data_IF_563943957711
#
_entry.id   IF_563943957711
#
_cell.length_a   1.000
_cell.length_b   1.000
_cell.length_c   1.000
_cell.angle_alpha   90.00
_cell.angle_beta   90.00
_cell.angle_gamma   90.00
#
_symmetry.space_group_name_H-M   'P 1'
#
loop_
_entity.id
_entity.type
_entity.pdbx_description
1 polymer ?
#
# COMPACT_ATOMS: atom_id res chain seq x y z
N UNK A 1 -5.82 -3.95 15.81
CA UNK A 1 -6.19 -2.15 15.61
C UNK A 1 -7.34 -2.72 14.74
N UNK A 2 -6.96 -2.30 13.43
CA UNK A 2 -7.75 -2.32 12.09
C UNK A 2 -8.66 -3.26 11.94
N UNK A 3 -8.32 -4.51 11.87
CA UNK A 3 -9.36 -5.55 12.12
C UNK A 3 -10.76 -5.27 13.00
N UNK A 4 -10.47 -4.98 14.64
CA UNK A 4 -10.83 -4.90 15.43
C UNK A 4 -12.34 -3.34 15.23
N UNK A 5 -11.35 -2.49 14.57
CA UNK A 5 -12.12 -1.07 13.74
C UNK A 5 -13.43 -1.25 13.08
N UNK A 6 -12.39 -2.33 12.00
CA UNK A 6 -13.56 -2.33 11.29
C UNK A 6 -14.74 -3.36 11.56
N UNK A 7 -14.39 -4.48 12.41
CA UNK A 7 -15.44 -5.07 13.04
C UNK A 7 -16.05 -4.38 13.49
N UNK A 8 -16.15 -3.21 14.41
CA UNK A 8 -17.39 -2.30 15.42
C UNK A 8 -17.83 -1.95 14.36
N UNK A 9 -17.33 -1.38 13.03
CA UNK A 9 -19.08 -0.83 11.62
C UNK A 9 -18.44 0.84 12.29
N UNK A 10 -17.80 1.42 13.07
CA UNK A 10 -17.57 2.37 13.71
C UNK A 10 -17.09 3.80 12.54
N UNK A 11 -16.75 3.00 11.58
CA UNK A 11 -15.67 3.48 10.42
C UNK A 11 -16.08 2.68 9.33
N UNK A 12 -16.42 3.28 8.38
CA UNK A 12 -17.27 2.43 7.09
C UNK A 12 -15.84 2.66 5.72
N UNK A 13 -14.65 2.12 6.03
CA UNK A 13 -13.76 1.86 5.13
C UNK A 13 -13.49 0.88 4.69
N UNK A 14 -13.01 0.47 3.43
CA UNK A 14 -12.83 -0.36 2.35
C UNK A 14 -10.82 -0.92 2.09
N UNK A 15 -10.58 0.64 2.37
CA UNK A 15 -9.26 0.55 1.86
C UNK A 15 -8.26 0.92 2.90
N UNK A 16 -7.29 0.47 2.93
CA UNK A 16 -6.06 0.73 3.85
C UNK A 16 -5.08 0.76 3.21
N UNK A 17 -4.16 2.11 3.62
CA UNK A 17 -2.88 2.32 3.00
C UNK A 17 -1.77 2.72 3.81
N UNK A 18 -0.80 2.45 3.24
CA UNK A 18 0.89 2.41 4.49
C UNK A 18 1.85 2.50 3.82
N UNK A 19 3.07 3.43 4.53
CA UNK A 19 4.27 3.13 3.43
C UNK A 19 4.98 1.76 3.64
N UNK A 20 6.07 1.71 2.79
CA UNK A 20 7.32 0.52 2.72
C UNK A 20 7.05 -0.02 4.04
N UNK A 21 7.49 0.52 5.24
CA UNK A 21 7.29 -0.44 6.43
C UNK A 21 6.26 -1.49 6.83
N UNK A 22 5.05 -1.29 6.15
CA UNK A 22 3.53 -2.02 6.20
C UNK A 22 3.57 -2.62 5.05
N UNK A 23 3.90 -2.21 4.18
CA UNK A 23 4.25 -2.98 2.51
C UNK A 23 4.86 -4.00 3.01
N UNK A 24 5.87 -4.13 3.51
CA UNK A 24 7.59 -5.21 3.24
C UNK A 24 6.69 -5.58 4.39
N UNK A 25 5.35 -6.03 5.48
CA UNK A 25 5.36 -7.01 6.26
C UNK A 25 4.19 -7.75 5.71
N UNK A 26 4.15 -9.16 5.10
CA UNK A 26 3.09 -10.07 4.30
C UNK A 26 1.98 -10.51 5.27
N UNK A 27 2.54 -10.52 6.73
CA UNK A 27 1.47 -11.11 7.52
C UNK A 27 0.44 -9.87 7.85
N UNK A 28 0.92 -8.72 7.59
CA UNK A 28 -0.27 -7.82 8.15
C UNK A 28 -0.95 -7.51 6.25
N UNK A 29 -0.71 -7.87 5.46
CA UNK A 29 -0.96 -8.07 4.45
C UNK A 29 -2.31 -8.77 4.34
N UNK A 30 -2.14 -10.40 4.59
CA UNK A 30 -2.97 -11.48 4.79
C UNK A 30 -3.85 -10.74 5.95
N UNK A 31 -3.40 -10.43 6.93
CA UNK A 31 -4.44 -9.91 7.84
C UNK A 31 -5.79 -9.21 7.41
N UNK A 32 -4.99 -8.11 6.63
CA UNK A 32 -6.14 -7.11 6.21
C UNK A 32 -6.66 -8.23 5.43
N UNK A 33 -6.07 -8.54 4.79
CA UNK A 33 -7.21 -9.31 3.51
C UNK A 33 -8.33 -10.05 4.03
N UNK A 34 -7.56 -11.13 5.23
CA UNK A 34 -8.62 -12.10 5.99
C UNK A 34 -9.96 -11.65 6.67
N UNK A 35 -9.75 -9.89 6.89
CA UNK A 35 -10.69 -9.24 7.52
C UNK A 35 -11.60 -8.28 6.37
N UNK A 36 -11.39 -9.01 4.90
CA UNK A 36 -11.82 -8.59 3.86
C UNK A 36 -12.23 -7.16 3.51
N UNK A 37 -10.47 -6.79 3.95
CA UNK A 37 -10.45 -5.29 3.59
C UNK A 37 -9.72 -5.34 2.17
N UNK A 38 -9.08 -4.45 1.15
CA UNK A 38 -8.39 -4.03 0.39
C UNK A 38 -7.11 -3.59 0.88
N UNK A 39 -5.74 -3.62 0.49
CA UNK A 39 -4.80 -2.92 0.92
C UNK A 39 -4.21 -2.49 -0.53
N UNK A 40 -3.26 -0.91 -0.07
CA UNK A 40 -2.94 -0.28 -1.22
C UNK A 40 -1.49 -0.14 -0.50
N UNK A 41 -0.09 -0.39 -0.36
CA UNK A 41 0.82 0.08 -0.04
C UNK A 41 2.27 -0.01 -0.24
N UNK A 42 2.91 1.34 -0.33
CA UNK A 42 4.08 1.39 -0.97
C UNK A 42 4.94 -0.14 -0.29
N UNK A 43 5.67 -0.29 -1.50
CA UNK A 43 6.74 -1.23 -1.09
C UNK A 43 8.20 -0.94 -1.24
N UNK A 44 9.02 -1.68 -0.73
CA UNK A 44 10.77 -1.79 -0.96
C UNK A 44 10.95 -2.21 -2.42
N UNK A 45 11.77 -1.38 -3.35
CA UNK A 45 12.56 -1.73 -4.72
C UNK A 45 12.92 -3.45 -4.62
N UNK A 46 13.17 -3.94 -3.70
CA UNK A 46 13.55 -5.50 -3.22
C UNK A 46 12.48 -6.45 -3.16
N UNK A 47 11.82 -5.75 -2.94
CA UNK A 47 10.35 -6.88 -2.94
C UNK A 47 9.84 -7.82 -3.85
N UNK A 48 9.89 -8.93 -3.94
CA UNK A 48 9.71 -10.14 -4.96
C UNK A 48 8.44 -10.30 -5.62
N UNK A 49 8.25 -10.56 -6.58
CA UNK A 49 6.96 -11.21 -7.13
C UNK A 49 7.43 -11.78 -8.66
N UNK A 50 6.23 -13.25 -8.73
CA UNK A 50 6.08 -13.76 -10.38
C UNK A 50 5.28 -13.15 -11.02
N UNK A 51 5.84 -12.99 -12.34
CA UNK A 51 4.85 -12.39 -13.39
C UNK A 51 3.53 -13.15 -13.68
N UNK A 52 3.73 -14.45 -13.27
CA UNK A 52 3.31 -15.50 -13.54
C UNK A 52 3.00 -16.63 -12.93
N UNK A 53 1.85 -17.31 -12.03
CA UNK A 53 2.21 -18.44 -10.97
C UNK A 53 2.91 -19.10 -11.72
N UNK A 54 3.61 -19.32 -10.68
CA UNK A 54 5.15 -20.76 -10.91
C UNK A 54 4.47 -21.83 -10.36
N UNK A 55 5.13 -22.98 -11.26
CA UNK A 55 4.53 -24.37 -11.02
C UNK A 55 4.75 -24.49 -10.07
N UNK A 56 4.19 -25.51 -8.89
CA UNK A 56 4.50 -26.37 -7.85
C UNK A 56 3.42 -27.49 -7.35
N UNK A 57 4.94 -28.44 -6.99
CA UNK A 57 4.30 -30.04 -6.44
C UNK A 57 4.81 -30.26 -5.45
N UNK A 58 4.53 -31.47 -4.67
CA UNK A 58 5.15 -32.14 -4.16
C UNK A 58 5.99 -32.70 -4.81
N UNK A 59 7.53 -33.05 -4.16
CA UNK A 59 8.41 -33.31 -5.04
C UNK A 59 8.13 -35.23 -4.93
N UNK A 60 8.59 -36.20 -6.14
CA UNK A 60 8.00 -37.80 -6.09
C UNK A 60 9.23 -38.07 -5.01
N UNK A 61 8.62 -39.39 -4.71
CA UNK A 61 9.54 -40.18 -3.42
C UNK A 61 11.05 -40.11 -4.27
N UNK A 62 12.19 -40.22 -4.01
CA UNK A 62 13.24 -40.48 -4.20
C UNK A 62 13.78 -42.05 -4.33
N UNK A 63 12.84 -42.67 -3.90
CA UNK A 63 13.23 -44.47 -3.67
C UNK A 63 14.10 -44.66 -2.52
N UNK A 64 15.24 -43.13 -2.31
CA UNK A 64 15.84 -43.13 -0.95
C UNK A 64 15.31 -43.66 0.49
N UNK A 65 15.78 -44.29 1.25
CA UNK A 65 15.03 -44.89 2.74
C UNK A 65 15.43 -43.22 3.62
N UNK A 66 13.73 -43.23 3.75
CA UNK A 66 13.87 -41.49 4.10
C UNK A 66 11.88 -41.59 3.96
N UNK A 67 11.20 -40.44 5.27
CA UNK A 67 9.93 -40.03 5.36
C UNK A 67 9.67 -39.51 3.78
N UNK A 68 8.32 -39.69 3.03
CA UNK A 68 8.25 -39.29 1.59
C UNK A 68 7.91 -37.46 1.88
N UNK A 69 8.24 -36.93 1.12
CA UNK A 69 7.90 -35.37 0.97
C UNK A 69 6.37 -34.75 1.04
N UNK A 70 6.62 -34.28 1.72
CA UNK A 70 4.62 -33.74 1.96
C UNK A 70 4.34 -32.23 1.70
N UNK A 71 5.51 -31.40 1.54
CA UNK A 71 4.93 -29.88 1.73
C UNK A 71 5.24 -29.89 -0.13
N UNK A 72 5.02 -28.96 -0.26
CA UNK A 72 4.46 -27.92 -1.53
C UNK A 72 5.95 -27.75 -1.39
N UNK A 73 6.49 -27.45 -3.20
CA UNK A 73 7.99 -26.95 -3.16
C UNK A 73 7.53 -26.23 -4.96
N UNK A 74 8.71 -25.21 -5.00
CA UNK A 74 8.64 -25.21 -6.49
C UNK A 74 9.08 -26.23 -7.27
N UNK A 75 7.83 -26.58 -8.89
CA UNK A 75 8.41 -27.57 -9.95
C UNK A 75 9.68 -27.27 -10.16
N UNK A 76 10.80 -28.21 -10.15
CA UNK A 76 11.84 -28.17 -11.51
C UNK A 76 11.37 -27.00 -12.93
N UNK A 77 12.49 -26.99 -12.63
CA UNK A 77 12.52 -25.64 -14.17
C UNK A 77 11.15 -24.55 -13.86
N UNK A 78 10.29 -24.12 -12.89
CA UNK A 78 9.23 -23.16 -12.13
C UNK A 78 10.27 -22.02 -12.47
N UNK A 79 9.68 -20.81 -12.89
CA UNK A 79 9.99 -19.29 -12.97
C UNK A 79 10.54 -19.06 -11.61
N UNK A 80 11.66 -17.68 -11.80
CA UNK A 80 12.08 -16.98 -10.14
C UNK A 80 11.44 -16.01 -10.10
N UNK A 81 11.02 -15.71 -8.99
CA UNK A 81 10.47 -14.66 -8.58
C UNK A 81 11.45 -13.36 -8.65
N UNK A 82 11.01 -12.43 -9.83
CA UNK A 82 11.90 -10.86 -9.59
C UNK A 82 11.42 -9.63 -8.85
N UNK A 83 12.57 -8.74 -8.71
CA UNK A 83 12.51 -7.60 -7.87
C UNK A 83 11.44 -6.75 -8.63
N UNK A 84 11.04 -5.73 -7.97
CA UNK A 84 10.06 -5.01 -8.37
C UNK A 84 10.59 -4.03 -9.32
N UNK A 85 11.61 -3.31 -8.95
CA UNK A 85 12.08 -2.33 -9.71
C UNK A 85 12.82 -3.17 -10.76
N UNK A 86 13.37 -4.62 -11.19
CA UNK A 86 13.82 -5.06 -12.38
C UNK A 86 12.34 -4.99 -13.47
N UNK A 87 11.23 -5.50 -12.88
CA UNK A 87 9.85 -5.73 -13.36
C UNK A 87 9.50 -4.72 -13.71
N UNK A 88 9.48 -3.14 -13.28
CA UNK A 88 9.18 -1.87 -13.79
C UNK A 88 10.17 -1.74 -14.87
N UNK A 89 11.72 -2.07 -14.70
CA UNK A 89 12.30 -1.63 -15.97
C UNK A 89 11.92 -2.45 -17.04
N UNK A 90 11.63 -3.61 -17.18
CA UNK A 90 11.32 -4.44 -18.22
C UNK A 90 10.25 -4.45 -19.18
N UNK A 91 9.63 -3.48 -18.24
CA UNK A 91 7.85 -2.91 -18.88
C UNK A 91 8.31 -2.25 -20.05
N UNK A 92 7.58 -2.71 -20.95
CA UNK A 92 7.44 -2.11 -22.37
C UNK A 92 6.94 -0.73 -22.25
N UNK A 93 7.41 0.29 -23.21
CA UNK A 93 6.65 1.94 -22.98
C UNK A 93 5.47 1.77 -23.16
N UNK A 94 5.16 1.25 -24.24
CA UNK A 94 3.30 1.43 -23.87
C UNK A 94 3.15 0.51 -22.75
N UNK A 95 3.22 0.27 -21.70
CA UNK A 95 2.66 -0.43 -20.02
C UNK A 95 2.75 0.63 -19.17
N UNK A 96 3.34 1.94 -19.64
CA UNK A 96 3.52 3.50 -19.01
C UNK A 96 1.79 4.25 -19.50
N UNK A 97 1.79 4.67 -18.69
CA UNK A 97 0.93 6.03 -19.09
C UNK A 97 0.75 6.86 -17.93
N UNK A 98 0.37 8.53 -18.45
CA UNK A 98 0.77 9.61 -17.45
C UNK A 98 -0.86 9.76 -17.51
N UNK A 99 -0.69 9.94 -16.01
CA UNK A 99 -1.79 9.71 -14.85
C UNK A 99 -1.97 11.07 -13.90
N UNK A 100 -2.43 11.93 -14.18
CA UNK A 100 -3.27 12.60 -12.63
C UNK A 100 -3.32 11.91 -11.83
N UNK A 101 -2.44 12.03 -10.41
CA UNK A 101 -2.71 11.57 -9.26
C UNK A 101 -3.48 12.50 -8.18
N UNK A 102 -3.33 13.91 -8.22
CA UNK A 102 -4.31 14.61 -7.43
C UNK A 102 -3.91 16.17 -7.58
N UNK A 103 -4.85 16.62 -7.09
CA UNK A 103 -4.34 18.67 -7.49
C UNK A 103 -3.90 19.24 -6.12
N UNK A 104 -2.64 19.94 -6.22
CA UNK A 104 -2.06 20.12 -5.51
C UNK A 104 -1.68 21.55 -5.41
N UNK A 105 -1.04 22.39 -4.39
CA UNK A 105 -1.10 23.70 -4.14
C UNK A 105 -0.45 24.48 -5.36
N UNK A 106 0.53 23.52 -5.78
CA UNK A 106 1.46 24.16 -6.69
C UNK A 106 1.31 23.70 -8.23
N UNK A 107 -0.20 23.17 -8.22
CA UNK A 107 -0.85 22.32 -9.80
C UNK A 107 -1.15 21.06 -9.58
N UNK A 108 -1.47 20.51 -10.27
CA UNK A 108 -1.53 19.01 -10.74
C UNK A 108 -0.84 18.15 -10.52
N UNK A 109 -0.36 17.27 -9.79
CA UNK A 109 0.32 16.24 -9.60
C UNK A 109 0.10 15.23 -10.56
N UNK A 110 1.24 14.99 -11.62
CA UNK A 110 1.36 14.26 -12.70
C UNK A 110 2.69 13.10 -13.09
N UNK A 111 1.95 11.98 -13.50
CA UNK A 111 2.98 11.17 -12.62
C UNK A 111 2.99 9.81 -14.00
N UNK A 112 3.63 9.03 -14.75
CA UNK A 112 3.90 8.12 -15.08
C UNK A 112 3.58 6.82 -14.38
N UNK A 113 2.73 5.82 -14.98
CA UNK A 113 1.74 4.75 -13.92
C UNK A 113 1.90 3.69 -15.01
N UNK A 114 3.01 2.27 -14.17
CA UNK A 114 2.28 1.32 -14.95
C UNK A 114 1.54 0.38 -13.90
N UNK A 115 0.70 -0.67 -14.55
CA UNK A 115 0.31 -1.72 -13.48
C UNK A 115 0.04 -2.88 -14.24
N UNK A 116 0.35 -4.16 -13.18
CA UNK A 116 0.62 -5.34 -13.71
C UNK A 116 0.07 -6.32 -12.79
N UNK A 117 -0.30 -7.07 -12.93
CA UNK A 117 -0.74 -8.47 -12.51
C UNK A 117 0.28 -9.38 -11.88
N UNK A 118 0.42 -9.92 -11.08
CA UNK A 118 1.38 -10.54 -10.41
C UNK A 118 1.20 -11.18 -9.30
N UNK A 119 2.09 -12.03 -8.74
CA UNK A 119 1.60 -13.37 -7.87
C UNK A 119 2.84 -12.94 -6.37
N UNK A 120 2.34 -12.42 -5.67
CA UNK A 120 3.19 -12.07 -4.52
C UNK A 120 3.77 -13.57 -3.55
N UNK A 121 5.08 -13.51 -2.98
CA UNK A 121 5.71 -14.36 -2.78
C UNK A 121 5.63 -14.56 -1.00
N UNK A 122 5.33 -15.24 -0.79
CA UNK A 122 4.79 -16.12 0.72
C UNK A 122 5.92 -17.12 0.75
N UNK A 123 6.30 -17.00 2.02
CA UNK A 123 7.54 -18.62 2.26
C UNK A 123 8.24 -19.10 1.20
N UNK A 124 8.54 -18.48 0.10
CA UNK A 124 9.31 -18.19 -1.07
C UNK A 124 8.21 -19.69 -1.92
N UNK A 125 6.96 -19.65 -1.91
CA UNK A 125 5.77 -20.35 -2.31
C UNK A 125 5.02 -18.93 -3.15
N UNK A 126 4.65 -19.60 -4.28
CA UNK A 126 3.18 -18.35 -4.87
C UNK A 126 2.56 -18.10 -3.37
N UNK A 127 1.87 -17.20 -3.36
CA UNK A 127 0.78 -16.57 -2.26
C UNK A 127 -0.29 -16.10 -3.66
N UNK A 128 -1.29 -15.02 -2.82
CA UNK A 128 -2.61 -14.51 -3.48
C UNK A 128 -2.03 -13.41 -5.07
N UNK A 129 -2.97 -13.33 -5.73
CA UNK A 129 -2.58 -12.57 -6.99
C UNK A 129 -2.86 -10.88 -6.51
N UNK A 130 -1.91 -10.01 -7.10
CA UNK A 130 -2.25 -8.69 -6.66
C UNK A 130 -1.87 -8.21 -7.85
N UNK A 131 -2.27 -6.38 -7.66
CA UNK A 131 -1.54 -5.68 -8.67
C UNK A 131 -0.79 -4.73 -7.99
N UNK A 132 0.57 -4.70 -8.89
CA UNK A 132 1.76 -4.17 -9.00
C UNK A 132 1.33 -2.60 -9.74
N UNK A 133 1.70 -1.76 -8.74
CA UNK A 133 1.33 -0.05 -9.34
C UNK A 133 3.37 0.70 -9.30
N UNK A 134 3.37 0.56 -10.63
CA UNK A 134 4.62 1.35 -10.71
C UNK A 134 4.48 2.38 -10.53
N UNK A 135 4.83 3.97 -9.87
CA UNK A 135 5.35 5.43 -10.40
C UNK A 135 6.15 5.57 -10.59
N UNK A 136 6.68 6.91 -11.57
CA UNK A 136 7.78 7.23 -11.44
C UNK A 136 7.22 9.03 -12.00
N UNK A 137 8.31 9.80 -11.44
CA UNK A 137 8.19 11.33 -12.20
C UNK A 137 8.16 11.23 -13.26
N UNK A 138 7.79 12.47 -14.12
CA UNK A 138 7.93 12.84 -15.25
C UNK A 138 9.53 13.27 -15.69
N UNK A 139 9.78 14.13 -15.03
CA UNK A 139 11.23 14.50 -14.81
C UNK A 139 12.11 14.33 -13.95
N UNK A 140 11.95 13.06 -13.48
CA UNK A 140 12.99 12.44 -12.42
C UNK A 140 12.43 10.79 -13.11
N UNK A 141 12.36 9.81 -14.03
CA UNK A 141 11.98 8.66 -14.62
C UNK A 141 12.72 7.61 -13.48
N UNK A 142 13.67 8.00 -13.18
CA UNK A 142 14.42 6.97 -12.11
C UNK A 142 13.83 6.92 -10.78
N UNK A 143 13.12 7.84 -10.40
CA UNK A 143 12.60 7.72 -8.82
C UNK A 143 11.36 6.76 -9.16
N UNK A 144 11.67 5.51 -8.72
CA UNK A 144 10.55 4.45 -8.92
C UNK A 144 9.74 4.70 -7.69
N UNK A 145 8.38 4.50 -7.62
CA UNK A 145 7.61 4.18 -7.00
C UNK A 145 7.09 3.18 -6.61
N UNK A 146 6.84 1.86 -6.12
CA UNK A 146 5.87 1.02 -6.19
C UNK A 146 4.98 0.71 -5.29
N UNK A 147 3.49 -0.02 -5.62
CA UNK A 147 3.19 -0.47 -4.46
C UNK A 147 2.19 -1.61 -4.65
N UNK A 148 1.77 -2.44 -3.98
CA UNK A 148 1.39 -3.46 -3.99
C UNK A 148 0.18 -3.60 -3.68
N UNK A 149 -1.42 -4.14 -3.92
CA UNK A 149 -2.57 -4.20 -4.27
C UNK A 149 -3.35 -5.14 -4.31
N UNK A 150 -4.27 -5.98 -3.27
CA UNK A 150 -5.17 -7.25 -3.12
C UNK A 150 -6.70 -7.22 -3.78
N UNK A 151 -6.62 -5.78 -4.83
CA UNK A 151 -7.83 -5.65 -5.30
C UNK A 151 -8.13 -6.58 -6.62
N UNK A 152 -9.17 -6.89 -6.80
CA UNK A 152 -9.25 -7.90 -8.15
C UNK A 152 -9.09 -7.43 -8.83
N UNK A 153 -9.02 -8.13 -10.07
CA UNK A 153 -8.66 -8.17 -11.58
C UNK A 153 -9.52 -6.85 -12.17
N UNK A 154 -10.57 -6.97 -12.10
CA UNK A 154 -11.49 -6.34 -13.00
C UNK A 154 -11.84 -4.49 -12.24
N UNK A 155 -11.04 -4.10 -11.01
CA UNK A 155 -10.77 -2.82 -10.27
C UNK A 155 -10.19 -1.53 -11.26
N UNK A 156 -11.05 -1.11 -11.68
CA UNK A 156 -10.73 0.43 -12.60
C UNK A 156 -9.55 0.60 -12.19
N UNK A 157 -8.39 0.87 -13.28
CA UNK A 157 -6.98 1.59 -13.35
C UNK A 157 -7.48 3.02 -12.29
N UNK A 158 -8.45 3.54 -12.36
CA UNK A 158 -8.85 4.90 -12.21
C UNK A 158 -8.61 5.13 -10.37
N UNK A 159 -9.36 3.73 -10.10
CA UNK A 159 -9.08 3.96 -9.04
C UNK A 159 -7.87 3.05 -7.88
N UNK A 160 -6.85 2.38 -8.75
CA UNK A 160 -5.49 2.55 -8.33
C UNK A 160 -4.68 3.78 -8.57
N UNK A 161 -5.38 5.08 -9.58
CA UNK A 161 -4.48 6.23 -9.75
C UNK A 161 -5.00 7.08 -8.53
N UNK A 162 -5.99 6.65 -8.14
CA UNK A 162 -6.27 7.53 -7.01
C UNK A 162 -6.39 7.24 -5.77
N UNK A 163 -5.90 5.64 -5.59
CA UNK A 163 -5.19 5.59 -4.14
C UNK A 163 -4.05 5.96 -4.19
N UNK A 164 -3.03 6.06 -5.46
CA UNK A 164 -1.50 6.40 -5.40
C UNK A 164 -1.78 8.49 -4.46
N UNK A 165 -2.48 8.66 -5.11
CA UNK A 165 -2.92 10.13 -4.19
C UNK A 165 -3.72 10.67 -2.73
N UNK A 166 -3.94 9.21 -1.96
CA UNK A 166 -4.65 9.11 -0.72
C UNK A 166 -3.62 9.47 0.81
N UNK A 167 -2.34 9.26 0.15
CA UNK A 167 -1.21 9.71 1.41
C UNK A 167 -0.82 10.88 2.21
N UNK A 168 -1.04 11.71 0.63
CA UNK A 168 -0.97 13.05 0.35
C UNK A 168 -2.11 13.90 1.83
N UNK A 169 -3.11 13.82 1.88
CA UNK A 169 -4.02 13.99 2.87
C UNK A 169 -3.84 13.63 4.27
N UNK A 170 -3.28 12.92 4.24
CA UNK A 170 -2.60 11.99 5.66
C UNK A 170 -1.13 12.57 6.39
N UNK A 171 -0.25 12.88 5.12
CA UNK A 171 1.00 13.90 5.38
C UNK A 171 0.44 15.26 5.91
N UNK A 172 -0.36 16.15 5.27
CA UNK A 172 -1.00 17.50 5.48
C UNK A 172 -2.04 17.31 6.28
N UNK A 173 -2.83 16.66 7.07
CA UNK A 173 -3.45 16.75 7.88
C UNK A 173 -2.20 16.61 9.17
N UNK A 174 -1.63 15.72 9.79
CA UNK A 174 -0.59 15.32 10.61
C UNK A 174 0.37 16.79 10.40
N UNK A 175 0.47 16.81 9.21
CA UNK A 175 1.45 18.55 8.88
C UNK A 175 0.68 19.60 9.66
N UNK A 176 -1.16 20.14 9.64
CA UNK A 176 -1.63 21.14 9.97
C UNK A 176 -2.27 20.77 11.60
N UNK A 177 -1.75 19.77 11.91
CA UNK A 177 -1.63 18.92 13.49
C UNK A 177 -0.79 20.15 13.95
N UNK A 178 0.48 19.35 13.21
CA UNK A 178 0.98 19.81 14.32
C UNK A 178 1.59 21.74 13.98
N UNK A 179 1.26 21.75 13.10
CA UNK A 179 1.63 23.60 12.83
C UNK A 179 0.54 24.42 13.03
N UNK A 180 -0.50 24.08 12.98
CA UNK A 180 -2.02 24.65 13.80
C UNK A 180 -2.72 24.46 15.29
N UNK A 181 -2.11 23.51 15.97
CA UNK A 181 -2.68 22.57 16.53
C UNK A 181 -2.09 22.36 18.02
N UNK A 182 -0.58 21.81 17.90
CA UNK A 182 0.06 21.98 18.77
C UNK A 182 0.34 20.26 18.69
N UNK A 183 0.34 19.58 17.84
CA UNK A 183 0.60 17.80 18.02
C UNK A 183 1.53 17.54 18.86
N UNK A 184 2.51 18.17 18.59
CA UNK A 184 3.93 17.92 18.40
C UNK A 184 4.80 18.59 19.78
N UNK A 185 3.96 19.67 20.27
CA UNK A 185 4.02 20.51 20.92
C UNK A 185 4.33 19.39 22.95
N UNK A 186 4.26 18.48 22.98
CA UNK A 186 3.54 17.92 24.15
C UNK A 186 5.08 17.70 24.92
N UNK A 187 4.92 18.28 25.72
CA UNK A 187 5.86 18.31 26.91
C UNK A 187 5.80 17.24 28.13
N UNK A 188 5.01 16.84 27.95
CA UNK A 188 4.27 16.37 29.83
C UNK A 188 4.84 14.09 29.19
N UNK A 189 5.54 13.95 30.67
CA UNK A 189 6.25 12.98 29.98
C UNK A 189 5.27 11.95 30.17
N UNK A 190 3.89 11.37 30.79
CA UNK A 190 3.38 10.72 31.37
C UNK A 190 2.24 10.55 30.04
N UNK A 191 2.11 8.54 30.00
CA UNK A 191 1.13 8.11 29.32
C UNK A 191 -0.10 9.29 29.34
N UNK A 192 -1.13 8.72 30.41
CA UNK A 192 -2.32 9.64 30.30
C UNK A 192 -2.61 11.16 30.28
N UNK A 193 -1.46 12.00 30.00
CA UNK A 193 -0.96 13.37 29.58
C UNK A 193 -0.76 13.01 28.29
N UNK A 194 -0.17 12.29 27.17
CA UNK A 194 0.09 11.77 25.91
C UNK A 194 -1.50 12.11 25.25
N UNK A 195 -1.63 10.96 25.94
CA UNK A 195 -3.25 10.14 25.17
C UNK A 195 -4.43 11.49 25.31
N UNK A 196 -4.54 12.11 26.98
CA UNK A 196 -5.44 13.63 26.59
C UNK A 196 -4.73 14.63 25.46
N UNK A 197 -3.46 14.69 25.24
CA UNK A 197 -2.80 15.57 24.85
C UNK A 197 -3.82 15.42 22.90
N UNK A 198 -3.13 14.55 22.33
CA UNK A 198 -3.09 13.83 21.26
C UNK A 198 -4.73 13.80 21.11
N UNK A 199 -5.50 13.20 21.99
CA UNK A 199 -6.81 12.76 21.68
C UNK A 199 -7.36 14.43 21.43
N UNK A 200 -7.31 15.79 22.43
CA UNK A 200 -7.98 17.28 22.01
C UNK A 200 -7.54 17.70 20.90
N UNK A 201 -5.69 17.37 20.53
CA UNK A 201 -5.42 17.71 19.25
C UNK A 201 -6.46 17.40 18.24
N UNK A 202 -6.96 16.12 17.73
CA UNK A 202 -7.44 15.25 17.21
C UNK A 202 -8.92 15.77 17.15
N UNK A 203 -9.66 16.02 18.02
CA UNK A 203 -11.09 16.38 18.20
C UNK A 203 -10.91 17.90 17.34
N UNK A 204 -10.24 18.69 17.65
CA UNK A 204 -9.88 20.08 17.05
C UNK A 204 -9.87 19.85 15.60
N UNK A 205 -8.88 19.07 15.37
CA UNK A 205 -8.02 19.13 14.09
C UNK A 205 -9.82 18.47 12.92
N UNK A 206 -10.64 17.59 13.69
CA UNK A 206 -11.89 17.02 13.35
C UNK A 206 -13.19 18.44 13.03
N UNK A 207 -12.82 18.73 14.46
CA UNK A 207 -13.73 19.92 14.12
C UNK A 207 -13.50 21.00 13.04
N UNK A 208 -12.05 21.16 12.98
CA UNK A 208 -11.87 22.67 12.03
C UNK A 208 -12.09 22.25 10.57
N UNK A 209 -11.78 20.07 10.60
CA UNK A 209 -12.41 20.06 9.02
C UNK A 209 -13.89 20.23 8.62
N UNK A 210 -14.64 19.81 9.67
CA UNK A 210 -16.28 19.89 9.37
C UNK A 210 -16.63 21.04 9.40
N UNK A 211 -16.07 22.27 10.13
CA UNK A 211 -16.23 23.36 9.96
C UNK A 211 -15.68 23.83 8.58
N UNK A 212 -14.56 23.68 7.93
CA UNK A 212 -14.26 24.09 6.66
C UNK A 212 -14.85 23.50 5.32
N UNK A 213 -15.66 21.80 5.74
CA UNK A 213 -16.27 21.19 4.88
C UNK A 213 -17.53 22.05 4.71
N UNK A 214 -18.13 22.53 6.27
CA UNK A 214 -19.62 23.52 5.62
C UNK A 214 -19.43 25.00 5.43
N UNK A 215 -18.74 25.69 5.28
CA UNK A 215 -18.08 27.18 5.38
C UNK A 215 -17.65 26.82 3.81
N UNK A 216 -17.89 25.77 2.84
CA UNK A 216 -17.77 25.92 1.31
C UNK A 216 -15.95 25.90 0.66
N UNK A 217 -15.39 25.34 1.75
CA UNK A 217 -13.89 25.46 1.97
C UNK A 217 -13.33 26.54 1.29
N UNK A 218 -12.94 27.03 2.92
CA UNK A 218 -11.96 28.69 3.07
C UNK A 218 -10.50 28.39 1.99
N UNK A 219 -10.03 28.99 1.04
CA UNK A 219 -9.10 28.74 0.26
C UNK A 219 -8.12 29.14 1.47
N UNK A 220 -6.97 27.65 1.35
CA UNK A 220 -5.80 27.33 1.65
C UNK A 220 -5.21 28.60 1.60
N UNK A 221 -4.12 29.34 2.34
CA UNK A 221 -3.00 30.30 1.91
C UNK A 221 -2.17 29.51 1.59
#
# INVERSE_FOLDING_TARGET
MIAALHARGALPFRWVTGDEHFGNTPMLLDQIAAAKLSYFMEIPHNVRFWPERPLTAVPAATGKKGAPFTRVRLAPGASVAIRVDALAVALPRGAWQVAQIQDGSKGPLVAEVAFVRAVAVRDGLPGPDVWIVCRRALDAPQELKAYVCNATADTPRETLVWLLGLRWPIEQAIKEGKEELGLDQYEVRGWRGWHHHTAMTLLAQHFLMRLSSRLGGLPRR
#
